data_IF_524922190690
#
_entry.id   IF_524922190690
#
_cell.length_a   1.000
_cell.length_b   1.000
_cell.length_c   1.000
_cell.angle_alpha   90.00
_cell.angle_beta   90.00
_cell.angle_gamma   90.00
#
_symmetry.space_group_name_H-M   'P 1'
#
loop_
_entity.id
_entity.type
_entity.pdbx_description
1 polymer ?
#
# COMPACT_ATOMS: atom_id res chain seq x y z
N UNK A 1 2.68 -0.22 2.21
CA UNK A 1 2.76 0.96 2.83
C UNK A 1 4.22 0.75 3.46
N UNK A 2 4.27 2.10 3.86
CA UNK A 2 5.93 2.32 4.25
C UNK A 2 5.92 2.02 5.67
N UNK A 3 6.55 1.82 6.67
CA UNK A 3 6.98 1.52 7.84
C UNK A 3 6.91 3.12 8.74
N UNK A 4 5.95 2.99 9.52
CA UNK A 4 6.23 4.78 10.42
C UNK A 4 7.49 4.68 10.75
N UNK A 5 8.40 5.46 10.49
CA UNK A 5 9.74 6.08 10.52
C UNK A 5 9.73 7.35 11.11
N UNK A 6 9.63 8.13 12.54
CA UNK A 6 9.68 8.88 12.66
C UNK A 6 10.93 10.04 11.97
N UNK A 7 11.96 9.37 11.99
CA UNK A 7 13.00 10.66 11.16
C UNK A 7 12.39 10.87 9.65
N UNK A 8 12.28 10.18 8.47
CA UNK A 8 11.93 9.84 7.31
C UNK A 8 10.45 10.82 7.60
N UNK A 9 9.54 10.96 8.25
CA UNK A 9 8.33 11.58 8.21
C UNK A 9 8.80 12.75 9.02
N UNK A 10 9.52 13.00 9.28
CA UNK A 10 9.83 14.57 9.81
C UNK A 10 10.95 15.67 8.72
N UNK A 11 11.44 14.38 7.59
CA UNK A 11 12.05 15.06 6.76
C UNK A 11 10.86 14.89 5.40
N UNK A 12 9.44 14.73 5.17
CA UNK A 12 8.65 14.61 4.34
C UNK A 12 8.03 15.51 4.43
N UNK A 13 7.43 15.91 3.48
CA UNK A 13 6.31 17.00 3.40
C UNK A 13 4.78 16.15 3.60
N UNK A 14 4.71 16.74 5.25
CA UNK A 14 2.94 16.42 5.60
C UNK A 14 2.00 16.86 5.52
N UNK A 15 1.17 16.76 4.60
CA UNK A 15 -0.69 16.94 4.94
C UNK A 15 -1.27 16.31 6.07
N UNK A 16 -1.78 16.96 6.76
CA UNK A 16 -3.02 16.76 7.88
C UNK A 16 -4.26 17.06 8.04
N UNK A 17 -5.48 16.74 8.11
CA UNK A 17 -6.47 16.76 8.48
C UNK A 17 -6.44 16.93 10.36
N UNK A 18 -6.95 18.48 10.00
CA UNK A 18 -6.97 18.64 11.52
C UNK A 18 -8.88 19.51 11.80
N UNK A 19 -9.12 19.05 13.09
CA UNK A 19 -10.52 19.58 13.38
C UNK A 19 -10.34 21.31 14.05
N UNK A 20 -11.71 21.15 13.63
CA UNK A 20 -11.68 23.40 14.21
C UNK A 20 -10.60 23.18 15.58
N UNK A 21 -10.86 22.55 16.67
CA UNK A 21 -10.50 22.64 17.92
C UNK A 21 -8.76 21.82 18.30
N UNK A 22 -8.22 21.89 16.88
CA UNK A 22 -6.66 21.51 16.63
C UNK A 22 -6.55 19.77 16.43
N UNK A 23 -7.90 19.07 16.69
CA UNK A 23 -7.11 17.81 16.63
C UNK A 23 -6.59 17.21 15.45
N UNK A 24 -5.74 16.32 15.54
CA UNK A 24 -5.22 15.46 14.13
C UNK A 24 -6.56 14.60 14.20
N UNK A 25 -7.17 14.33 12.61
CA UNK A 25 -7.48 12.90 12.48
C UNK A 25 -6.69 11.86 11.86
N UNK A 26 -5.65 13.17 10.79
CA UNK A 26 -5.25 11.94 9.74
C UNK A 26 -4.26 12.83 9.41
N UNK A 27 -3.62 11.78 8.34
CA UNK A 27 -2.28 12.68 7.72
C UNK A 27 -1.92 11.68 6.39
N UNK A 28 -1.49 12.38 5.50
CA UNK A 28 -0.72 11.79 4.47
C UNK A 28 0.97 12.49 4.47
N UNK A 29 2.23 11.52 4.00
CA UNK A 29 2.83 11.95 3.88
C UNK A 29 3.50 11.61 2.04
N UNK A 30 3.73 12.78 1.56
CA UNK A 30 3.99 13.22 0.21
C UNK A 30 5.23 13.26 -0.17
N UNK A 31 5.33 12.46 -1.47
CA UNK A 31 6.33 12.17 -1.78
C UNK A 31 6.79 12.23 -3.41
N UNK A 32 7.45 13.41 -3.79
CA UNK A 32 7.73 13.45 -5.15
C UNK A 32 8.34 12.81 -6.04
N UNK A 33 8.25 12.10 -7.16
CA UNK A 33 8.71 11.40 -8.12
C UNK A 33 10.11 11.96 -8.71
N UNK A 34 11.08 11.40 -8.88
CA UNK A 34 12.72 11.64 -8.84
C UNK A 34 12.50 12.15 -10.71
N UNK A 35 11.78 11.51 -11.54
CA UNK A 35 11.79 11.25 -12.84
C UNK A 35 11.03 11.99 -13.60
N UNK A 36 9.75 12.19 -13.04
CA UNK A 36 8.29 12.45 -13.59
C UNK A 36 7.99 13.96 -12.96
N UNK A 37 7.45 14.91 -13.46
CA UNK A 37 6.75 15.55 -13.00
C UNK A 37 5.22 15.31 -12.04
N UNK A 38 5.28 14.04 -11.08
CA UNK A 38 4.51 13.26 -10.33
C UNK A 38 4.30 13.15 -8.61
N UNK A 39 3.26 13.43 -8.27
CA UNK A 39 3.27 13.12 -6.75
C UNK A 39 2.43 12.10 -6.40
N UNK A 40 3.51 11.37 -4.95
CA UNK A 40 2.07 10.19 -4.45
C UNK A 40 2.39 10.41 -3.31
N UNK A 41 1.51 9.70 -2.57
CA UNK A 41 1.23 9.26 -1.29
C UNK A 41 1.78 8.16 -0.71
N UNK A 42 3.04 8.18 0.10
CA UNK A 42 3.30 6.80 0.42
C UNK A 42 2.74 6.20 1.71
N UNK A 43 2.61 6.88 3.01
CA UNK A 43 1.74 6.44 4.17
C UNK A 43 0.31 7.40 4.22
N UNK A 44 -0.38 6.94 3.98
CA UNK A 44 -1.42 7.50 4.74
C UNK A 44 -2.17 6.94 5.89
N UNK A 45 -2.61 7.51 7.10
CA UNK A 45 -3.17 6.99 8.45
C UNK A 45 -4.26 7.94 9.03
N UNK A 46 -4.89 7.63 9.69
CA UNK A 46 -6.06 8.18 9.98
C UNK A 46 -6.50 7.53 11.61
N UNK A 47 -7.05 8.05 12.45
CA UNK A 47 -7.43 7.54 14.28
C UNK A 47 -8.47 6.50 14.08
N UNK A 48 -8.76 5.91 14.71
CA UNK A 48 -9.67 4.81 15.06
C UNK A 48 -11.10 5.54 14.58
N UNK A 49 -11.45 6.61 15.25
CA UNK A 49 -12.73 7.38 15.28
C UNK A 49 -12.70 8.50 14.16
N UNK A 50 -13.02 8.61 13.47
CA UNK A 50 -12.91 9.37 11.96
C UNK A 50 -14.48 9.70 11.33
N UNK A 51 -14.75 10.56 11.06
CA UNK A 51 -15.74 10.80 10.50
C UNK A 51 -16.17 9.96 8.84
N UNK A 52 -17.34 9.20 8.34
CA UNK A 52 -17.02 8.72 6.96
C UNK A 52 -16.50 9.34 5.97
N UNK A 53 -15.77 9.18 5.12
CA UNK A 53 -15.26 10.38 4.35
C UNK A 53 -14.38 11.09 4.63
N UNK A 54 -13.76 10.40 5.65
CA UNK A 54 -11.95 11.66 6.24
C UNK A 54 -11.01 11.19 5.51
N UNK A 55 -11.14 9.99 4.85
CA UNK A 55 -9.72 9.46 3.64
C UNK A 55 -10.12 10.26 2.21
N UNK A 56 -11.33 9.92 1.92
CA UNK A 56 -11.70 10.69 0.42
C UNK A 56 -11.48 12.43 0.32
N UNK A 57 -11.45 12.86 1.63
CA UNK A 57 -11.78 14.21 2.01
C UNK A 57 -10.14 14.49 1.99
N UNK A 58 -9.17 13.72 2.36
CA UNK A 58 -7.97 14.10 2.53
C UNK A 58 -7.40 13.85 1.42
N UNK A 59 -7.44 12.72 0.47
CA UNK A 59 -7.27 12.62 -1.30
C UNK A 59 -7.32 13.18 -1.97
N UNK A 60 -8.83 13.84 -1.78
CA UNK A 60 -9.18 15.22 -2.42
C UNK A 60 -8.27 16.27 -2.35
N UNK A 61 -7.67 16.70 -1.33
CA UNK A 61 -6.95 17.94 -0.82
C UNK A 61 -5.76 17.79 -1.58
N UNK A 62 -5.39 16.83 -1.18
CA UNK A 62 -3.78 16.54 -1.70
C UNK A 62 -3.93 16.71 -2.68
N UNK A 63 -4.86 15.92 -4.35
CA UNK A 63 -4.64 16.21 -5.50
C UNK A 63 -4.79 17.46 -5.52
N UNK A 64 -5.48 18.32 -4.89
CA UNK A 64 -6.31 19.81 -5.17
C UNK A 64 -4.51 20.51 -5.14
N UNK A 65 -4.24 20.32 -4.05
CA UNK A 65 -3.07 20.88 -3.84
C UNK A 65 -1.82 20.40 -4.52
N UNK A 66 -1.75 19.38 -4.77
CA UNK A 66 -0.66 19.28 -5.88
C UNK A 66 -0.85 19.72 -7.95
N UNK A 67 -2.55 20.06 -8.17
CA UNK A 67 -2.67 20.72 -9.14
C UNK A 67 -2.25 22.21 -8.87
N UNK A 68 -2.39 22.68 -7.63
CA UNK A 68 -2.31 23.90 -7.27
C UNK A 68 -0.44 24.51 -7.62
N UNK A 69 0.40 23.27 -7.19
CA UNK A 69 1.78 23.33 -6.90
C UNK A 69 2.63 22.88 -8.22
N UNK A 70 1.43 22.67 -9.32
CA UNK A 70 2.12 22.42 -10.88
C UNK A 70 2.73 21.16 -11.06
N UNK A 71 2.48 20.27 -10.46
CA UNK A 71 2.35 18.59 -10.69
C UNK A 71 1.60 18.17 -11.98
N UNK A 72 1.97 17.54 -13.05
CA UNK A 72 1.28 17.12 -14.09
C UNK A 72 0.29 15.63 -13.81
N UNK A 73 0.83 14.61 -12.79
CA UNK A 73 -0.05 13.84 -12.45
C UNK A 73 0.20 13.33 -10.94
N UNK A 74 -0.41 12.88 -10.52
CA UNK A 74 -0.72 12.07 -9.15
C UNK A 74 -0.55 10.73 -8.95
N UNK A 75 -0.13 10.11 -8.07
CA UNK A 75 0.18 8.70 -8.52
C UNK A 75 -0.46 7.76 -7.40
N UNK A 76 -1.65 7.47 -7.48
CA UNK A 76 -2.57 6.43 -6.42
C UNK A 76 -2.06 5.60 -5.39
N UNK A 77 -1.05 5.46 -6.16
CA UNK A 77 0.04 3.84 -6.09
C UNK A 77 -0.86 2.57 -6.70
N UNK A 78 0.15 1.58 -6.14
CA UNK A 78 -0.50 0.23 -6.71
C UNK A 78 -1.74 -0.30 -6.18
N UNK A 79 -2.83 -0.57 -7.27
CA UNK A 79 -3.77 -1.41 -7.00
C UNK A 79 -3.80 -2.92 -7.27
N UNK A 80 -3.55 -3.89 -6.32
CA UNK A 80 -2.41 -5.25 -6.64
C UNK A 80 -4.30 -5.33 -7.55
N UNK A 81 -3.66 -6.39 -8.72
CA UNK A 81 -4.52 -7.10 -9.42
C UNK A 81 -6.03 -7.37 -9.23
N UNK A 82 -6.49 -6.08 -9.56
CA UNK A 82 -7.44 -5.71 -10.34
C UNK A 82 -7.51 -5.65 -11.38
N UNK A 83 -7.79 -7.08 -11.90
CA UNK A 83 -8.06 -7.48 -13.27
C UNK A 83 -7.31 -8.60 -14.08
N UNK A 84 -6.56 -9.09 -13.43
CA UNK A 84 -5.60 -10.41 -13.10
C UNK A 84 -7.12 -12.09 -13.42
N UNK A 85 -6.29 -11.82 -14.05
CA UNK A 85 -6.89 -13.74 -14.59
C UNK A 85 -8.96 -13.50 -15.05
N UNK A 86 -9.23 -12.57 -15.43
CA UNK A 86 -10.51 -12.77 -15.80
C UNK A 86 -10.93 -13.01 -16.60
N UNK A 87 -10.14 -13.38 -17.70
CA UNK A 87 -10.11 -14.14 -19.14
C UNK A 87 -9.74 -15.96 -19.28
N UNK A 88 -10.91 -16.30 -19.47
CA UNK A 88 -10.40 -18.36 -19.75
C UNK A 88 -9.21 -18.02 -20.49
N UNK A 89 -8.70 -17.33 -21.78
CA UNK A 89 -7.61 -17.63 -22.32
C UNK A 89 -6.57 -17.25 -21.52
N UNK A 90 -6.44 -16.78 -20.65
CA UNK A 90 -4.84 -16.88 -19.57
C UNK A 90 -4.34 -17.87 -19.48
N UNK A 91 -3.29 -18.00 -19.64
CA UNK A 91 -1.67 -19.31 -18.95
C UNK A 91 -2.13 -19.71 -17.53
N UNK A 92 -1.94 -20.91 -17.94
CA UNK A 92 -2.25 -21.32 -16.28
C UNK A 92 -1.45 -21.06 -15.11
N UNK A 93 -0.41 -20.64 -15.50
CA UNK A 93 0.65 -19.74 -14.74
C UNK A 93 -0.17 -18.20 -14.04
N UNK A 94 -0.77 -17.39 -14.79
CA UNK A 94 -2.18 -16.35 -14.23
C UNK A 94 -2.84 -17.30 -13.06
N UNK A 95 -3.65 -18.05 -13.71
CA UNK A 95 -4.49 -18.80 -12.80
C UNK A 95 -4.03 -19.64 -11.44
N UNK A 96 -2.41 -19.86 -11.34
CA UNK A 96 -1.50 -20.25 -9.94
C UNK A 96 -1.45 -19.01 -8.83
N UNK A 97 -1.30 -17.63 -9.95
CA UNK A 97 -0.66 -16.09 -9.48
C UNK A 97 -2.06 -15.47 -8.52
N UNK A 98 -3.39 -16.03 -9.39
CA UNK A 98 -4.75 -15.64 -8.96
C UNK A 98 -4.92 -16.30 -7.40
N UNK A 99 -4.99 -17.94 -8.08
CA UNK A 99 -5.14 -18.64 -6.59
C UNK A 99 -4.33 -18.21 -4.92
N UNK A 100 -3.08 -18.05 -5.49
CA UNK A 100 -2.13 -17.39 -4.78
C UNK A 100 -2.51 -16.63 -3.87
N UNK A 101 -2.79 -15.39 -4.83
CA UNK A 101 -3.20 -14.52 -4.07
C UNK A 101 -5.01 -14.27 -3.42
N UNK A 102 -5.91 -14.77 -3.98
CA UNK A 102 -7.04 -15.36 -3.44
C UNK A 102 -7.05 -15.40 -1.72
N UNK A 103 -5.70 -17.03 -1.95
CA UNK A 103 -5.52 -16.72 -0.54
C UNK A 103 -4.61 -16.04 0.46
N UNK A 104 -3.95 -14.98 -0.47
CA UNK A 104 -3.30 -13.68 1.14
C UNK A 104 -4.17 -12.70 1.13
N UNK A 105 -5.15 -12.65 -0.14
CA UNK A 105 -6.73 -11.25 -0.34
C UNK A 105 -7.06 -11.68 1.03
N UNK A 106 -6.85 -12.91 1.72
CA UNK A 106 -7.67 -12.58 3.22
C UNK A 106 -7.34 -11.62 3.89
N UNK A 107 -5.91 -11.47 4.19
CA UNK A 107 -5.05 -10.69 4.73
C UNK A 107 -5.25 -9.19 4.37
N UNK A 108 -5.41 -8.74 3.43
CA UNK A 108 -5.40 -7.18 2.96
C UNK A 108 -6.58 -7.42 2.13
N UNK A 109 -7.74 -6.22 2.47
CA UNK A 109 -8.91 -5.80 1.81
C UNK A 109 -8.61 -4.93 0.38
N UNK A 110 -8.04 -5.62 -0.41
CA UNK A 110 -7.69 -4.93 -1.64
C UNK A 110 -9.02 -4.42 -2.62
N UNK A 111 -9.58 -5.33 -2.78
CA UNK A 111 -11.17 -4.68 -3.34
C UNK A 111 -11.97 -3.38 -2.74
N UNK A 112 -11.40 -3.37 -2.10
CA UNK A 112 -12.31 -2.01 -1.37
C UNK A 112 -10.77 -0.53 -1.39
N UNK A 113 -9.80 -1.11 -1.79
CA UNK A 113 -8.65 -0.03 -2.15
C UNK A 113 -8.76 -0.01 -3.53
N UNK A 114 -9.45 -0.91 -4.53
CA UNK A 114 -9.51 -0.50 -5.95
C UNK A 114 -10.63 0.50 -6.23
N UNK A 115 -12.00 0.09 -5.35
CA UNK A 115 -13.12 1.14 -5.90
C UNK A 115 -12.80 2.10 -5.24
N UNK A 116 -12.22 2.41 -4.18
CA UNK A 116 -11.29 3.91 -3.21
C UNK A 116 -10.48 4.60 -4.47
N UNK A 117 -10.22 3.96 -5.29
CA UNK A 117 -9.09 4.60 -6.14
C UNK A 117 -9.95 5.09 -7.57
N UNK A 118 -10.89 4.31 -7.80
CA UNK A 118 -11.86 4.57 -8.75
C UNK A 118 -12.81 5.71 -8.68
N UNK A 119 -12.84 6.17 -7.50
CA UNK A 119 -13.40 7.50 -7.14
C UNK A 119 -12.89 8.35 -8.02
N UNK A 120 -11.41 8.53 -8.49
CA UNK A 120 -10.87 9.89 -8.65
C UNK A 120 -10.76 9.40 -9.85
N UNK A 121 -11.48 9.09 -10.84
CA UNK A 121 -10.97 8.56 -12.39
C UNK A 121 -9.66 8.01 -12.75
N UNK A 122 -9.21 7.70 -12.30
CA UNK A 122 -7.55 7.14 -12.51
C UNK A 122 -7.79 6.47 -14.10
N UNK A 123 -6.93 7.30 -14.66
CA UNK A 123 -5.76 6.58 -15.94
C UNK A 123 -4.73 4.79 -15.06
N UNK A 124 -5.90 3.59 -15.19
CA UNK A 124 -5.25 2.45 -14.74
C UNK A 124 -3.96 2.03 -16.08
N UNK A 125 -2.35 2.23 -15.17
CA UNK A 125 -2.03 1.54 -16.01
C UNK A 125 -1.33 0.45 -15.55
N UNK A 126 -0.73 -0.70 -16.26
CA UNK A 126 -0.29 -2.57 -15.95
C UNK A 126 0.97 -1.86 -14.94
N UNK A 127 1.07 -3.10 -14.46
CA UNK A 127 2.70 -3.20 -13.66
C UNK A 127 2.69 -4.77 -14.12
N UNK A 128 3.94 -5.22 -14.07
CA UNK A 128 4.50 -6.43 -14.74
C UNK A 128 5.78 -6.90 -13.77
N UNK A 129 6.13 -8.15 -13.13
CA UNK A 129 6.88 -8.67 -12.47
C UNK A 129 8.09 -9.69 -13.83
N UNK A 130 8.99 -9.05 -14.13
CA UNK A 130 9.79 -9.66 -14.43
C UNK A 130 11.46 -10.88 -14.28
N UNK A 131 10.53 -12.35 -14.33
CA UNK A 131 11.87 -13.11 -13.60
C UNK A 131 12.62 -14.28 -14.74
N UNK A 132 13.14 -14.69 -14.61
CA UNK A 132 13.99 -15.99 -15.21
C UNK A 132 13.11 -17.20 -15.18
N UNK A 133 12.90 -17.41 -16.16
CA UNK A 133 11.83 -18.42 -16.22
C UNK A 133 10.87 -18.68 -15.02
N UNK A 134 9.60 -19.97 -15.07
CA UNK A 134 9.02 -20.67 -14.37
C UNK A 134 9.43 -21.42 -13.11
N UNK A 135 10.56 -21.67 -13.40
CA UNK A 135 11.19 -22.36 -12.27
C UNK A 135 11.79 -21.33 -10.95
N UNK A 136 12.29 -20.15 -11.23
CA UNK A 136 12.36 -19.32 -10.09
C UNK A 136 11.19 -18.62 -9.79
N UNK A 137 9.95 -18.93 -10.22
CA UNK A 137 8.63 -18.61 -9.23
C UNK A 137 8.46 -18.39 -8.21
N UNK A 138 8.96 -19.93 -7.46
CA UNK A 138 8.45 -19.96 -5.83
C UNK A 138 9.63 -18.65 -5.23
N UNK A 139 10.94 -18.68 -6.07
CA UNK A 139 12.11 -17.80 -4.99
C UNK A 139 11.69 -16.70 -5.48
N UNK A 140 11.38 -15.99 -6.12
CA UNK A 140 10.77 -14.88 -6.70
C UNK A 140 9.15 -14.27 -5.62
N UNK A 141 8.60 -15.77 -5.42
CA UNK A 141 7.32 -15.01 -4.62
C UNK A 141 7.83 -14.84 -3.44
N UNK A 142 8.82 -16.45 -2.43
CA UNK A 142 9.24 -15.79 -1.37
C UNK A 142 9.85 -14.60 -0.83
N UNK A 143 11.05 -13.99 -2.26
CA UNK A 143 11.53 -12.56 -2.41
C UNK A 143 10.61 -11.39 -2.27
N UNK A 144 9.64 -11.53 -2.93
CA UNK A 144 8.73 -10.40 -2.85
C UNK A 144 7.99 -10.08 -1.12
N UNK A 145 7.42 -11.75 -0.84
CA UNK A 145 6.99 -11.36 0.43
C UNK A 145 8.09 -11.26 1.41
N UNK A 146 8.57 -11.13 1.51
CA UNK A 146 9.94 -10.64 2.16
C UNK A 146 10.59 -9.12 2.79
N UNK A 147 10.68 -8.96 1.29
CA UNK A 147 10.44 -8.00 1.33
C UNK A 147 9.74 -6.74 1.57
N UNK A 148 8.15 -7.20 1.38
CA UNK A 148 7.00 -6.63 1.84
C UNK A 148 6.41 -6.46 3.25
N UNK A 149 6.66 -8.01 3.46
CA UNK A 149 6.31 -7.83 5.06
C UNK A 149 8.10 -7.50 6.19
N UNK A 150 8.65 -7.12 5.30
CA UNK A 150 10.24 -6.84 6.64
C UNK A 150 9.92 -8.19 7.55
N UNK A 151 11.20 -8.70 8.14
CA UNK A 151 11.76 -9.91 8.39
C UNK A 151 10.65 -9.92 9.48
N UNK A 152 10.01 -11.21 9.34
CA UNK A 152 9.22 -11.81 10.19
C UNK A 152 10.57 -12.50 11.34
N UNK A 153 10.79 -11.73 12.04
CA UNK A 153 11.96 -13.01 13.21
C UNK A 153 11.08 -13.94 14.02
N UNK A 154 10.83 -14.98 13.17
CA UNK A 154 10.49 -16.29 13.52
C UNK A 154 10.97 -16.53 14.49
N UNK A 155 12.43 -16.95 14.65
CA UNK A 155 13.11 -17.31 15.78
C UNK A 155 12.61 -16.79 17.15
N UNK A 156 12.47 -15.38 17.05
CA UNK A 156 12.14 -14.70 17.79
C UNK A 156 10.79 -14.83 18.63
N UNK A 157 9.46 -15.45 17.81
CA UNK A 157 8.00 -15.41 18.89
C UNK A 157 8.84 -16.96 19.90
N UNK A 158 9.75 -18.02 19.51
CA UNK A 158 10.08 -19.31 19.89
C UNK A 158 10.98 -19.22 21.11
N UNK A 159 11.34 -17.61 21.28
CA UNK A 159 12.27 -17.33 22.63
C UNK A 159 11.51 -17.33 23.55
N UNK A 160 10.25 -15.93 23.26
CA UNK A 160 9.72 -15.43 24.24
C UNK A 160 8.30 -16.71 24.45
N UNK A 161 8.26 -17.71 24.24
CA UNK A 161 7.01 -18.79 25.06
C UNK A 161 7.91 -19.83 26.00
N UNK A 162 9.24 -20.20 25.68
CA UNK A 162 9.87 -20.46 26.65
C UNK A 162 10.36 -19.87 27.94
N UNK A 163 10.23 -18.51 28.12
CA UNK A 163 10.26 -17.42 29.64
C UNK A 163 8.95 -17.47 29.34
N UNK A 164 8.17 -17.53 29.46
CA UNK A 164 6.61 -17.23 30.05
C UNK A 164 6.16 -18.30 30.64
N UNK A 165 6.86 -19.82 30.80
CA UNK A 165 6.76 -21.15 30.79
C UNK A 165 7.53 -21.25 32.04
N UNK A 166 8.51 -20.64 32.68
CA UNK A 166 9.42 -20.72 33.89
C UNK A 166 9.04 -19.56 35.08
N UNK A 167 8.15 -19.26 35.17
CA UNK A 167 7.43 -18.19 35.62
C UNK A 167 5.98 -18.80 36.47
N UNK A 168 5.71 -19.47 36.22
CA UNK A 168 4.45 -20.38 37.51
C UNK A 168 5.32 -21.82 37.92
#
# INVERSE_FOLDING_TARGET
>A
MGWFDEGYLRESLVMTLVSPEGVIYAFANLVPEYKKNELMVDLMRHRKVTEPGTMDFLFASVITWAKEHGYQSFNLGLSALSGVGINKADPAIERVLHYVYEHINRFYNYKGLHAFKEKFDPAWEPRYLVYNGLAALPNVLVAVLRADSGFPNILGSLRNRKAARRRN
#
